data_IF_614386187919
#
_entry.id   IF_614386187919
#
_cell.length_a   1.000
_cell.length_b   1.000
_cell.length_c   1.000
_cell.angle_alpha   90.00
_cell.angle_beta   90.00
_cell.angle_gamma   90.00
#
_symmetry.space_group_name_H-M   'P 1'
#
loop_
_entity.id
_entity.type
_entity.pdbx_description
1 polymer ?
#
# COMPACT_ATOMS: atom_id res chain seq x y z
N UNK A 1 -18.44 -3.74 28.48
CA UNK A 1 -17.09 -3.53 27.92
C UNK A 1 -16.41 -4.52 27.39
N UNK A 2 -16.48 -5.44 26.89
CA UNK A 2 -15.79 -6.58 26.24
C UNK A 2 -16.20 -6.46 24.81
N UNK A 3 -17.19 -6.21 24.37
CA UNK A 3 -17.72 -6.50 23.06
C UNK A 3 -16.61 -5.89 22.10
N UNK A 4 -16.81 -4.10 22.67
CA UNK A 4 -16.04 -3.21 21.78
C UNK A 4 -14.45 -3.62 21.19
N UNK A 5 -13.94 -4.30 22.64
CA UNK A 5 -12.43 -4.81 22.18
C UNK A 5 -12.18 -5.83 21.04
N UNK A 6 -13.04 -6.98 20.91
CA UNK A 6 -12.80 -7.43 19.64
C UNK A 6 -13.50 -6.84 18.27
N UNK A 7 -14.35 -5.69 18.43
CA UNK A 7 -14.40 -5.10 17.45
C UNK A 7 -13.49 -4.59 16.26
N UNK A 8 -12.68 -3.91 16.92
CA UNK A 8 -11.22 -2.73 16.45
C UNK A 8 -10.01 -3.75 15.90
N UNK A 9 -10.06 -5.14 16.77
CA UNK A 9 -9.35 -5.80 16.18
C UNK A 9 -9.50 -6.34 14.86
N UNK A 10 -11.07 -6.74 14.62
CA UNK A 10 -11.64 -7.69 13.81
C UNK A 10 -11.96 -6.62 12.63
N UNK A 11 -12.05 -5.66 12.82
CA UNK A 11 -11.98 -4.54 11.91
C UNK A 11 -10.75 -4.38 11.17
N UNK A 12 -9.33 -4.35 11.90
CA UNK A 12 -8.21 -4.29 11.47
C UNK A 12 -8.04 -5.44 10.36
N UNK A 13 -8.27 -6.88 10.95
CA UNK A 13 -8.17 -8.12 10.11
C UNK A 13 -8.91 -7.72 8.91
N UNK A 14 -10.12 -7.53 8.53
CA UNK A 14 -11.25 -7.16 7.56
C UNK A 14 -10.76 -6.16 6.60
N UNK A 15 -9.93 -4.66 7.04
CA UNK A 15 -9.06 -4.22 6.18
C UNK A 15 -7.92 -4.57 5.24
N UNK A 16 -7.19 -5.66 6.33
CA UNK A 16 -6.39 -6.53 5.67
C UNK A 16 -6.51 -7.57 4.80
N UNK A 17 -7.81 -8.23 5.02
CA UNK A 17 -8.47 -8.85 4.25
C UNK A 17 -8.54 -8.21 2.99
N UNK A 18 -9.31 -6.89 2.56
CA UNK A 18 -9.58 -6.79 1.93
C UNK A 18 -8.75 -6.02 0.62
N UNK A 19 -7.61 -5.35 1.80
CA UNK A 19 -6.33 -4.79 0.76
C UNK A 19 -5.72 -6.11 0.43
N UNK A 20 -5.61 -6.93 0.76
CA UNK A 20 -4.65 -8.67 0.18
C UNK A 20 -5.66 -8.74 -0.83
N UNK A 21 -7.10 -8.97 -0.66
CA UNK A 21 -7.37 -9.22 -1.96
C UNK A 21 -7.68 -8.52 -2.82
N UNK A 22 -7.50 -6.95 -2.90
CA UNK A 22 -6.97 -5.86 -3.82
C UNK A 22 -6.05 -5.96 -4.74
N UNK A 23 -5.05 -6.44 -3.81
CA UNK A 23 -3.59 -6.08 -4.17
C UNK A 23 -3.44 -7.78 -5.37
N UNK A 24 -3.91 -8.93 -4.80
CA UNK A 24 -4.37 -10.18 -5.57
C UNK A 24 -4.42 -9.88 -6.72
N UNK A 25 -5.94 -9.72 -6.55
CA UNK A 25 -6.63 -9.16 -8.07
C UNK A 25 -6.43 -8.29 -9.17
N UNK A 26 -5.53 -7.35 -8.45
CA UNK A 26 -5.21 -6.49 -9.57
C UNK A 26 -3.44 -6.84 -10.13
N UNK A 27 -2.80 -7.63 -9.02
CA UNK A 27 -1.39 -7.88 -9.57
C UNK A 27 -1.10 -9.30 -9.92
N UNK A 28 -2.27 -10.01 -10.08
CA UNK A 28 -2.31 -11.38 -10.95
C UNK A 28 -2.46 -11.69 -12.10
N UNK A 29 -3.35 -10.76 -12.27
CA UNK A 29 -3.76 -10.79 -13.89
C UNK A 29 -2.82 -10.42 -14.69
N UNK A 30 -2.05 -9.24 -14.59
CA UNK A 30 -1.11 -8.45 -15.31
C UNK A 30 0.25 -9.73 -15.39
N UNK A 31 0.76 -9.90 -14.25
CA UNK A 31 1.22 -11.13 -14.00
C UNK A 31 1.40 -11.95 -15.12
N UNK A 32 0.19 -12.85 -14.94
CA UNK A 32 -0.22 -13.76 -15.87
C UNK A 32 -0.26 -13.33 -16.81
N UNK A 33 -0.63 -11.99 -17.82
CA UNK A 33 -0.67 -11.60 -19.21
C UNK A 33 1.02 -11.33 -19.54
N UNK A 34 1.51 -10.80 -18.58
CA UNK A 34 3.02 -10.52 -18.84
C UNK A 34 3.46 -11.91 -19.09
N UNK A 35 3.35 -13.18 -18.82
CA UNK A 35 3.91 -14.46 -18.17
C UNK A 35 3.50 -15.19 -19.73
N UNK A 36 2.26 -14.81 -20.33
CA UNK A 36 1.67 -15.59 -21.19
C UNK A 36 2.42 -14.38 -22.55
N UNK A 37 2.33 -13.66 -22.47
CA UNK A 37 2.80 -12.53 -23.92
C UNK A 37 4.08 -12.02 -24.15
N UNK A 38 5.29 -12.28 -22.93
CA UNK A 38 6.32 -12.31 -22.56
C UNK A 38 6.33 -10.23 -22.57
N UNK A 39 4.86 -9.29 -22.65
CA UNK A 39 5.44 -8.10 -22.17
C UNK A 39 3.52 -7.47 -21.64
N UNK A 40 4.18 -6.49 -21.02
CA UNK A 40 2.97 -5.93 -20.43
C UNK A 40 1.69 -5.25 -21.36
N UNK A 41 0.61 -6.31 -21.76
CA UNK A 41 -0.47 -5.69 -22.07
C UNK A 41 -1.37 -5.10 -21.76
N UNK A 42 -2.45 -4.13 -21.70
CA UNK A 42 -2.13 -3.33 -22.75
C UNK A 42 -1.08 -2.43 -22.58
N UNK A 43 -0.01 -2.13 -23.07
CA UNK A 43 1.18 -1.09 -23.39
C UNK A 43 0.47 0.44 -23.28
N UNK A 44 0.35 0.96 -22.18
CA UNK A 44 -0.32 1.60 -22.01
C UNK A 44 0.02 2.82 -20.69
N UNK A 45 0.58 4.13 -21.08
CA UNK A 45 1.52 4.92 -20.10
C UNK A 45 0.58 4.88 -18.79
N UNK A 46 -0.21 5.10 -19.02
CA UNK A 46 -1.50 5.60 -18.05
C UNK A 46 -1.67 3.98 -16.92
N UNK A 47 -2.06 2.82 -18.05
CA UNK A 47 -1.93 1.66 -17.12
C UNK A 47 -0.82 1.11 -15.94
N UNK A 48 0.21 1.37 -16.83
CA UNK A 48 1.88 1.41 -15.64
C UNK A 48 1.65 2.76 -14.89
N UNK A 49 1.40 3.72 -15.07
CA UNK A 49 0.98 4.83 -13.87
C UNK A 49 0.41 4.68 -12.91
N UNK A 50 -0.96 3.73 -12.92
CA UNK A 50 -2.26 3.23 -12.29
C UNK A 50 -1.54 2.36 -11.19
N UNK A 51 -1.02 1.29 -12.19
CA UNK A 51 -0.69 0.20 -11.17
C UNK A 51 0.60 0.43 -10.51
N UNK A 52 1.78 1.08 -10.75
CA UNK A 52 2.88 1.70 -10.19
C UNK A 52 1.82 2.48 -8.82
N UNK A 53 0.96 3.43 -9.03
CA UNK A 53 0.52 4.50 -7.86
C UNK A 53 -0.03 3.26 -7.03
N UNK A 54 -0.87 2.15 -7.41
CA UNK A 54 -1.75 1.15 -6.30
C UNK A 54 -1.05 0.36 -5.97
N UNK A 55 -0.15 0.04 -6.05
CA UNK A 55 1.25 -0.91 -5.46
C UNK A 55 1.83 0.11 -4.38
N UNK A 56 2.14 1.02 -4.89
CA UNK A 56 3.16 2.04 -4.09
C UNK A 56 1.95 2.20 -2.87
N UNK A 57 0.57 2.16 -2.93
CA UNK A 57 -0.24 2.56 -2.06
C UNK A 57 -0.97 0.81 -0.89
N UNK A 58 -1.19 0.18 -1.65
CA UNK A 58 -1.83 -1.18 -0.89
C UNK A 58 -0.55 -2.22 -0.27
N UNK A 59 0.41 -1.80 -0.83
CA UNK A 59 1.71 -2.74 -0.49
C UNK A 59 2.24 -2.41 1.16
N UNK A 60 2.96 -1.08 1.12
CA UNK A 60 2.74 -0.33 2.42
C UNK A 60 1.56 -0.07 3.53
N UNK A 61 0.69 -0.03 2.63
CA UNK A 61 -0.35 -0.09 3.67
C UNK A 61 -1.21 -1.20 4.63
N UNK A 62 -0.95 -2.22 3.54
CA UNK A 62 -1.04 -3.56 4.29
C UNK A 62 -0.13 -4.10 5.26
N UNK A 63 1.08 -3.22 5.10
CA UNK A 63 2.66 -3.65 6.01
C UNK A 63 1.99 -3.17 7.00
N UNK A 64 1.82 -1.51 7.08
CA UNK A 64 1.38 -0.69 8.34
C UNK A 64 0.34 -1.15 8.96
N UNK A 65 -1.11 -1.87 8.48
CA UNK A 65 -1.79 -2.22 9.29
C UNK A 65 -1.64 -2.82 10.03
N UNK A 66 -0.54 -4.13 9.23
CA UNK A 66 -0.12 -5.12 10.32
C UNK A 66 0.26 -5.17 11.72
N UNK A 67 1.42 -4.29 11.30
CA UNK A 67 2.42 -3.54 12.51
C UNK A 67 1.53 -3.47 13.32
N UNK A 68 0.31 -2.12 12.96
CA UNK A 68 -0.47 -1.29 14.07
C UNK A 68 -1.65 -2.76 14.74
N UNK A 69 -2.12 -3.14 13.92
CA UNK A 69 -2.74 -4.15 14.24
C UNK A 69 -1.82 -5.23 15.79
N UNK A 70 -0.95 -5.61 15.44
CA UNK A 70 -0.11 -6.02 16.15
C UNK A 70 0.44 -4.99 17.54
N UNK A 71 0.72 -3.91 17.87
CA UNK A 71 0.87 -2.66 18.28
C UNK A 71 -0.10 -3.03 19.14
N UNK A 72 -1.68 -2.50 18.69
CA UNK A 72 -2.71 -2.59 19.44
C UNK A 72 -2.97 -3.65 20.03
N UNK A 73 -2.73 -4.72 19.89
CA UNK A 73 -3.18 -6.26 20.71
C UNK A 73 -1.57 -6.47 21.56
N UNK A 74 -0.79 -6.14 21.36
CA UNK A 74 0.60 -5.47 22.85
C UNK A 74 -0.35 -4.77 23.74
N UNK A 75 -0.41 -3.57 23.80
CA UNK A 75 -0.64 -2.73 24.31
C UNK A 75 -2.37 -3.11 24.94
N UNK A 76 -2.97 -3.71 24.43
CA UNK A 76 -4.37 -4.09 25.09
C UNK A 76 -3.96 -5.27 25.89
N UNK A 77 -2.97 -6.02 25.84
CA UNK A 77 -2.79 -6.82 26.75
C UNK A 77 -2.09 -6.60 27.97
N UNK A 78 -1.19 -5.72 27.89
CA UNK A 78 -0.15 -5.28 28.57
C UNK A 78 -0.18 -3.78 29.53
N UNK A 79 -1.12 -3.25 28.25
CA UNK A 79 -1.58 -1.72 29.29
C UNK A 79 -2.62 -0.90 28.49
N UNK A 80 -3.64 -1.68 29.04
CA UNK A 80 -5.02 -1.44 29.42
C UNK A 80 -5.92 -0.58 29.24
N UNK A 81 -4.64 0.16 30.41
CA UNK A 81 -5.62 1.48 30.71
C UNK A 81 -4.78 3.27 29.35
N UNK A 82 -3.81 2.74 29.07
CA UNK A 82 -3.47 3.52 27.72
C UNK A 82 -4.45 3.86 26.72
N UNK A 83 -5.28 2.65 26.72
CA UNK A 83 -6.24 2.94 25.32
C UNK A 83 -7.56 3.19 25.72
N UNK A 84 -8.01 3.76 26.91
CA UNK A 84 -9.17 4.64 26.71
C UNK A 84 -10.32 5.05 26.06
N UNK A 85 -9.59 5.42 25.03
CA UNK A 85 -10.14 6.10 23.91
C UNK A 85 -10.36 5.44 22.45
N UNK A 86 -11.43 5.61 21.66
CA UNK A 86 -11.32 5.21 20.53
C UNK A 86 -11.31 6.21 19.39
N UNK A 87 -10.43 7.18 19.51
CA UNK A 87 -10.10 8.25 18.77
C UNK A 87 -8.51 7.53 18.64
N UNK A 88 -7.57 6.88 20.01
CA UNK A 88 -6.49 6.28 19.82
C UNK A 88 -6.45 4.84 19.18
N UNK A 89 -7.43 4.36 18.83
CA UNK A 89 -7.64 3.04 18.09
C UNK A 89 -7.41 3.25 16.61
N UNK A 90 -8.47 4.00 16.51
CA UNK A 90 -8.55 4.66 14.63
C UNK A 90 -8.00 5.25 13.81
N UNK A 91 -7.12 6.18 14.57
CA UNK A 91 -6.09 7.27 14.18
C UNK A 91 -4.81 6.43 13.52
N UNK A 92 -4.22 5.84 13.87
CA UNK A 92 -3.11 5.25 13.73
C UNK A 92 -3.32 4.21 12.85
N UNK A 93 -4.38 3.63 12.11
CA UNK A 93 -4.77 2.84 11.01
C UNK A 93 -5.23 3.90 9.88
N UNK A 94 -5.85 5.04 10.08
CA UNK A 94 -5.82 5.34 8.83
C UNK A 94 -5.34 6.96 8.57
N UNK A 95 -4.68 7.43 9.56
CA UNK A 95 -3.86 8.34 9.44
C UNK A 95 -2.57 8.30 8.42
N UNK A 96 -1.76 6.97 8.34
CA UNK A 96 -0.64 6.96 7.94
C UNK A 96 -0.94 7.06 6.16
N UNK A 97 -1.92 5.45 5.91
CA UNK A 97 -2.19 5.25 4.69
C UNK A 97 -2.64 6.48 4.03
N UNK A 98 -3.38 7.70 4.68
CA UNK A 98 -3.69 8.71 3.94
C UNK A 98 -2.97 9.68 3.91
N UNK A 99 -1.75 10.11 4.28
CA UNK A 99 -0.46 10.52 4.19
C UNK A 99 0.25 9.95 3.25
N UNK A 100 0.52 8.98 2.80
CA UNK A 100 1.33 8.08 2.13
C UNK A 100 0.23 8.11 0.95
N UNK A 101 -0.83 8.02 0.46
CA UNK A 101 -1.81 8.32 -0.81
C UNK A 101 -1.25 9.99 -1.39
N UNK A 102 -1.39 10.87 -0.24
CA UNK A 102 -1.08 12.53 -1.02
C UNK A 102 0.23 12.36 -1.27
N UNK A 103 1.57 11.96 -0.58
CA UNK A 103 2.68 11.89 -0.59
C UNK A 103 3.03 11.17 -2.08
N UNK A 104 2.49 10.13 -2.27
CA UNK A 104 2.68 9.28 -3.70
C UNK A 104 1.40 9.85 -5.09
N UNK A 105 0.97 10.65 -4.42
CA UNK A 105 -0.32 11.37 -5.62
C UNK A 105 1.19 12.58 -6.21
N UNK A 106 1.10 12.91 -5.00
CA UNK A 106 2.23 14.36 -5.14
C UNK A 106 3.86 14.10 -5.95
N UNK A 107 4.55 13.00 -5.64
CA UNK A 107 5.44 12.56 -6.45
C UNK A 107 4.85 11.24 -7.84
N UNK A 108 4.15 11.16 -7.73
CA UNK A 108 3.79 10.40 -9.06
C UNK A 108 3.37 11.62 -10.06
N UNK A 109 2.69 12.48 -9.86
CA UNK A 109 1.40 13.33 -10.50
C UNK A 109 2.67 14.46 -10.88
N UNK A 110 3.18 15.09 -9.85
CA UNK A 110 3.89 16.60 -9.89
C UNK A 110 5.03 16.62 -10.02
N UNK A 111 5.82 15.48 -9.73
CA UNK A 111 7.37 15.57 -9.68
C UNK A 111 7.93 15.46 -11.24
N UNK A 112 8.50 16.30 -11.39
CA UNK A 112 9.27 16.93 -12.77
C UNK A 112 10.05 15.99 -13.20
N UNK A 113 9.75 14.72 -13.54
CA UNK A 113 10.74 13.49 -14.21
C UNK A 113 9.76 13.03 -15.03
N UNK A 114 11.06 12.32 -16.37
CA UNK A 114 10.47 11.85 -17.46
C UNK A 114 10.18 10.29 -16.99
N UNK A 115 8.80 9.68 -16.91
CA UNK A 115 9.10 8.03 -16.74
C UNK A 115 9.05 7.40 -18.10
N UNK A 116 10.21 6.72 -18.40
CA UNK A 116 10.58 5.76 -18.87
C UNK A 116 10.00 4.74 -18.46
N UNK A 117 8.74 4.52 -19.39
CA UNK A 117 8.25 2.67 -18.95
C UNK A 117 8.92 1.98 -19.75
N UNK A 118 9.50 0.78 -19.30
CA UNK A 118 9.83 -0.72 -20.04
C UNK A 118 8.73 -1.62 -20.21
N UNK A 119 7.78 -1.55 -20.80
CA UNK A 119 6.65 -2.47 -21.42
C UNK A 119 7.01 -4.30 -21.32
N UNK A 120 8.44 -3.98 -21.51
CA UNK A 120 9.09 -5.85 -21.62
C UNK A 120 9.67 -5.98 -20.11
N UNK A 121 9.47 -5.57 -19.19
CA UNK A 121 10.24 -5.79 -17.81
C UNK A 121 8.49 -6.01 -16.97
N UNK A 122 8.50 -6.81 -15.86
CA UNK A 122 7.71 -6.92 -15.15
C UNK A 122 7.19 -5.64 -14.39
N UNK A 123 6.55 -5.19 -14.33
CA UNK A 123 5.92 -4.30 -13.64
C UNK A 123 6.58 -2.56 -14.23
N UNK A 124 6.67 -2.73 -15.67
CA UNK A 124 6.97 -1.12 -15.98
C UNK A 124 8.04 -0.04 -15.58
N UNK A 125 8.95 -0.76 -14.76
CA UNK A 125 10.24 -0.29 -14.64
C UNK A 125 10.10 1.00 -13.71
N UNK A 126 9.79 0.70 -12.76
CA UNK A 126 9.00 1.36 -11.18
C UNK A 126 8.83 2.86 -12.01
N UNK A 127 9.09 3.30 -10.55
CA UNK A 127 8.49 5.40 -10.74
C UNK A 127 9.75 6.04 -10.66
N UNK A 128 10.04 6.61 -11.79
CA UNK A 128 11.28 7.80 -11.94
C UNK A 128 11.80 8.29 -10.86
N UNK A 129 10.79 8.47 -10.00
CA UNK A 129 11.52 9.30 -8.54
C UNK A 129 12.56 8.32 -7.80
N UNK A 130 12.71 7.12 -8.49
CA UNK A 130 13.41 6.01 -7.29
C UNK A 130 14.48 6.24 -7.66
N UNK A 131 14.90 6.37 -9.49
CA UNK A 131 16.06 6.87 -10.29
C UNK A 131 17.36 7.87 -10.11
N UNK A 132 15.98 8.55 -9.97
CA UNK A 132 17.03 10.34 -9.63
C UNK A 132 17.21 10.44 -7.94
N UNK A 133 18.24 10.34 -7.66
CA UNK A 133 18.97 9.34 -6.12
C UNK A 133 18.70 10.67 -5.53
N UNK A 134 17.51 11.31 -5.46
CA UNK A 134 17.30 12.22 -4.40
C UNK A 134 16.29 11.79 -2.98
N UNK A 135 15.78 10.19 -2.82
CA UNK A 135 15.19 9.64 -2.17
C UNK A 135 16.12 7.90 -1.72
N UNK A 136 17.12 7.86 -2.36
CA UNK A 136 17.54 6.86 -2.24
C UNK A 136 17.71 5.72 -2.94
N UNK A 137 18.88 5.25 -4.07
CA UNK A 137 18.60 4.49 -4.81
C UNK A 137 18.29 3.06 -4.31
N UNK A 138 17.56 2.80 -5.04
CA UNK A 138 17.50 1.06 -4.44
C UNK A 138 18.95 0.41 -5.55
N UNK A 139 19.94 0.20 -4.94
CA UNK A 139 20.48 -0.67 -5.67
C UNK A 139 19.92 -2.02 -5.48
#
# INVERSE_FOLDING_TARGET
>A
MSTSKNVSFTFSVICLLICHFLIITMELPVTLAYLHFGEVIPSSYSLCLYWIYMNYLLFPSSAWIMAIASIQRYIFIFHKHLMNSFLKHYIPIFLPPILLSIWYVVLIFFYPCQQQFDYTQAWCFGACYLNEGLIGTID
#
